data_IF_139302955581
#
_entry.id   IF_139302955581
#
_cell.length_a   1.000
_cell.length_b   1.000
_cell.length_c   1.000
_cell.angle_alpha   90.00
_cell.angle_beta   90.00
_cell.angle_gamma   90.00
#
_symmetry.space_group_name_H-M   'P 1'
#
loop_
_entity.id
_entity.type
_entity.pdbx_description
1 polymer ?
#
# COMPACT_ATOMS: atom_id res chain seq x y z
N UNK A 1 -6.50 23.63 8.11
CA UNK A 1 -5.36 22.70 8.99
C UNK A 1 -4.35 22.45 7.83
N UNK A 2 -2.63 22.98 8.19
CA UNK A 2 -2.20 22.69 7.05
C UNK A 2 -1.37 20.92 7.54
N UNK A 3 -1.60 20.26 6.25
CA UNK A 3 -1.65 18.86 6.13
C UNK A 3 0.40 18.49 6.15
N UNK A 4 0.45 17.46 6.76
CA UNK A 4 2.31 17.50 7.09
C UNK A 4 3.02 16.61 6.15
N UNK A 5 4.03 17.34 5.85
CA UNK A 5 4.90 16.63 5.06
C UNK A 5 4.43 14.87 4.96
N UNK A 6 4.74 13.81 6.52
CA UNK A 6 4.65 12.76 6.92
C UNK A 6 3.10 12.53 6.16
N UNK A 7 1.96 13.37 6.77
CA UNK A 7 0.46 12.59 5.93
C UNK A 7 0.69 12.63 4.72
N UNK A 8 1.70 13.54 4.11
CA UNK A 8 1.28 13.52 2.21
C UNK A 8 2.10 11.55 1.92
N UNK A 9 3.38 11.63 2.62
CA UNK A 9 3.33 10.30 2.15
C UNK A 9 2.57 9.29 2.64
N UNK A 10 2.24 9.23 3.69
CA UNK A 10 1.12 7.90 4.18
C UNK A 10 0.15 8.17 2.80
N UNK A 11 -0.30 8.72 2.90
CA UNK A 11 -1.11 9.26 1.50
C UNK A 11 -0.98 8.28 0.10
N UNK A 12 0.46 9.04 -0.28
CA UNK A 12 0.65 8.54 -1.44
C UNK A 12 1.14 7.23 -1.73
N UNK A 13 1.74 6.65 -0.05
CA UNK A 13 1.84 5.28 0.25
C UNK A 13 0.81 4.41 -0.07
N UNK A 14 -0.59 4.87 0.51
CA UNK A 14 -1.84 4.61 0.75
C UNK A 14 -2.11 3.81 -0.89
N UNK A 15 -2.20 5.27 -1.59
CA UNK A 15 -3.04 5.00 -3.09
C UNK A 15 -1.87 4.32 -3.87
N UNK A 16 -1.11 3.87 -3.83
CA UNK A 16 -0.30 3.14 -4.81
C UNK A 16 -0.42 1.53 -3.96
N UNK A 17 -0.38 1.71 -3.02
CA UNK A 17 -1.33 0.24 -2.35
C UNK A 17 -2.21 -0.16 -2.75
N UNK A 18 -3.57 0.63 -2.73
CA UNK A 18 -4.38 0.52 -3.10
C UNK A 18 -4.85 0.34 -4.48
N UNK A 19 -3.95 1.13 -5.35
CA UNK A 19 -4.13 0.78 -7.07
C UNK A 19 -3.48 -0.79 -7.31
N UNK A 20 -2.91 -1.72 -6.26
CA UNK A 20 -2.64 -2.92 -6.43
C UNK A 20 -4.05 -3.89 -6.57
N UNK A 21 -5.03 -3.36 -6.00
CA UNK A 21 -6.40 -4.07 -5.66
C UNK A 21 -7.35 -3.54 -6.74
N UNK A 22 -7.38 -3.14 -7.82
CA UNK A 22 -7.90 -2.18 -8.30
C UNK A 22 -8.91 -1.73 -8.21
N UNK A 23 -8.40 -0.66 -6.82
CA UNK A 23 -9.20 0.40 -6.63
C UNK A 23 -9.98 1.31 -7.55
N UNK A 24 -11.33 1.64 -8.01
CA UNK A 24 -11.68 2.39 -8.87
C UNK A 24 -11.67 3.80 -8.27
N UNK A 25 -11.98 4.33 -6.73
CA UNK A 25 -11.69 5.63 -6.31
C UNK A 25 -11.68 5.34 -4.93
N UNK A 26 -10.75 6.27 -4.45
CA UNK A 26 -10.83 6.91 -3.51
C UNK A 26 -11.71 8.08 -2.43
N UNK A 27 -13.09 7.76 -2.06
CA UNK A 27 -13.89 8.63 -1.53
C UNK A 27 -13.21 9.70 -0.61
N UNK A 28 -12.82 9.30 0.61
CA UNK A 28 -12.06 10.14 1.35
C UNK A 28 -10.79 8.91 2.06
N UNK A 29 -9.94 10.01 2.25
CA UNK A 29 -8.53 9.46 3.34
C UNK A 29 -8.47 10.50 4.03
N UNK A 30 -8.26 9.86 5.86
CA UNK A 30 -7.79 11.03 6.56
C UNK A 30 -6.83 9.87 7.53
N UNK A 31 -5.86 10.89 8.02
CA UNK A 31 -4.31 10.71 8.98
C UNK A 31 -4.70 11.22 10.24
N UNK A 32 -5.06 10.04 11.62
CA UNK A 32 -4.49 10.94 12.87
C UNK A 32 -4.64 9.77 13.50
N UNK A 33 -3.58 10.62 14.78
CA UNK A 33 -2.99 9.37 15.55
C UNK A 33 -2.46 8.08 15.33
N UNK A 34 -1.24 8.67 14.24
CA UNK A 34 -1.16 7.32 13.63
C UNK A 34 -1.90 6.53 13.29
N UNK A 35 -2.83 6.52 12.38
CA UNK A 35 -3.79 5.89 12.32
C UNK A 35 -4.12 6.63 10.57
N UNK A 36 -4.06 5.41 9.49
CA UNK A 36 -4.67 6.01 7.95
C UNK A 36 -6.11 5.26 8.37
N UNK A 37 -7.29 5.81 8.14
CA UNK A 37 -9.03 5.38 7.62
C UNK A 37 -9.16 6.19 6.23
N UNK A 38 -10.23 5.20 5.40
CA UNK A 38 -10.72 6.00 4.00
C UNK A 38 -11.81 5.11 3.80
N UNK A 39 -12.26 5.61 2.59
CA UNK A 39 -13.34 4.68 2.18
C UNK A 39 -12.94 4.47 0.42
N UNK A 40 -13.40 3.70 -0.06
CA UNK A 40 -12.98 3.29 -1.15
C UNK A 40 -14.09 2.70 -2.44
N UNK A 41 -14.11 3.04 -3.38
CA UNK A 41 -14.87 2.02 -4.35
C UNK A 41 -13.70 1.09 -4.53
N UNK A 42 -14.16 -0.17 -4.34
CA UNK A 42 -13.55 -1.60 -4.91
C UNK A 42 -14.42 -2.29 -5.76
N UNK A 43 -13.82 -2.53 -6.89
CA UNK A 43 -14.65 -3.22 -8.38
C UNK A 43 -13.87 -4.91 -8.04
N UNK A 44 -14.86 -5.41 -7.42
CA UNK A 44 -14.52 -6.67 -7.55
C UNK A 44 -15.24 -7.50 -8.96
N UNK A 45 -14.93 -8.37 -9.70
CA UNK A 45 -14.91 -8.03 -10.91
C UNK A 45 -16.28 -8.55 -11.45
N UNK A 46 -17.58 -8.97 -10.51
CA UNK A 46 -18.39 -9.44 -10.61
C UNK A 46 -20.10 -8.98 -10.13
N UNK A 47 -19.72 -7.75 -9.91
CA UNK A 47 -21.03 -7.12 -8.71
C UNK A 47 -20.94 -5.84 -8.88
N UNK A 48 -21.43 -5.07 -8.66
CA UNK A 48 -22.00 -3.54 -7.94
C UNK A 48 -20.74 -2.90 -7.56
N UNK A 49 -20.20 -1.47 -7.71
CA UNK A 49 -19.25 -1.04 -7.23
C UNK A 49 -19.13 -1.25 -5.37
N UNK A 50 -18.62 -1.71 -4.68
CA UNK A 50 -18.50 -1.76 -3.32
C UNK A 50 -18.14 -0.96 -2.22
N UNK A 51 -18.50 -0.17 -1.50
CA UNK A 51 -18.34 0.67 -0.65
C UNK A 51 -17.65 0.11 0.61
N UNK A 52 -16.02 0.24 0.26
CA UNK A 52 -15.23 -0.38 1.58
C UNK A 52 -14.99 0.66 2.55
N UNK A 53 -14.76 0.45 3.98
CA UNK A 53 -14.15 1.06 4.71
C UNK A 53 -12.78 0.53 4.98
N UNK A 54 -11.73 1.27 5.55
CA UNK A 54 -10.55 0.81 5.42
C UNK A 54 -9.71 1.56 6.68
N UNK A 55 -8.91 0.71 7.29
CA UNK A 55 -8.32 1.33 8.58
C UNK A 55 -6.82 0.53 8.53
N UNK A 56 -6.15 1.34 8.66
CA UNK A 56 -4.49 0.52 8.65
C UNK A 56 -3.29 1.75 9.96
N UNK A 57 -3.07 0.81 10.76
CA UNK A 57 -1.93 1.10 11.92
C UNK A 57 -0.49 1.37 10.91
N UNK A 58 -0.53 2.69 10.60
CA UNK A 58 1.24 3.10 10.70
C UNK A 58 2.30 3.34 11.70
N UNK A 59 3.12 2.27 12.15
CA UNK A 59 4.00 2.16 12.61
C UNK A 59 5.64 2.24 12.16
N UNK A 60 5.42 2.90 11.14
CA UNK A 60 6.39 3.01 10.27
C UNK A 60 7.13 4.54 10.42
N UNK A 61 8.53 4.76 10.15
CA UNK A 61 8.91 5.60 9.97
C UNK A 61 8.94 6.31 8.54
N UNK A 62 9.09 7.52 8.67
CA UNK A 62 9.47 8.06 7.44
C UNK A 62 10.05 7.73 6.20
N UNK A 63 11.47 7.03 6.63
CA UNK A 63 12.36 6.38 5.84
C UNK A 63 11.36 5.35 5.40
N UNK A 64 10.66 4.68 6.52
CA UNK A 64 10.36 2.97 5.42
C UNK A 64 9.14 3.47 4.28
N UNK A 65 8.24 4.65 5.16
CA UNK A 65 7.36 4.61 3.58
C UNK A 65 7.96 5.40 2.69
N UNK A 66 9.16 5.89 2.43
CA UNK A 66 9.51 6.78 1.21
C UNK A 66 10.53 5.44 0.20
N UNK A 67 10.56 4.31 1.22
CA UNK A 67 11.56 3.29 0.52
C UNK A 67 10.14 2.56 -0.14
N UNK A 68 9.05 2.08 0.47
CA UNK A 68 8.01 1.53 0.24
C UNK A 68 6.86 2.01 -0.78
N UNK A 69 7.12 3.84 -1.13
CA UNK A 69 7.00 4.08 -2.44
C UNK A 69 7.64 4.10 -3.58
N UNK A 70 8.82 4.30 -3.53
CA UNK A 70 9.68 4.08 -4.46
C UNK A 70 9.79 2.61 -4.60
N UNK A 71 8.99 1.62 -4.11
CA UNK A 71 9.23 0.29 -4.34
C UNK A 71 7.83 -0.07 -4.76
N UNK A 72 7.18 0.86 -4.71
CA UNK A 72 5.62 0.14 -5.34
C UNK A 72 5.51 1.02 -6.47
N UNK A 73 5.79 2.38 -6.61
CA UNK A 73 5.55 3.22 -7.65
C UNK A 73 6.41 2.34 -9.07
N UNK A 74 7.55 1.40 -8.50
CA UNK A 74 8.23 0.86 -9.66
C UNK A 74 7.45 -0.64 -9.98
N UNK A 75 6.96 -1.26 -9.24
CA UNK A 75 5.34 -2.17 -9.25
C UNK A 75 4.28 -1.85 -10.20
N UNK A 76 3.91 -0.32 -9.90
CA UNK A 76 2.68 -0.13 -10.21
C UNK A 76 3.28 0.21 -12.13
N UNK A 77 4.18 1.49 -11.74
CA UNK A 77 4.56 2.08 -13.47
C UNK A 77 4.85 1.25 -14.44
N UNK A 78 5.54 -0.55 -14.26
CA UNK A 78 5.61 -1.81 -14.89
C UNK A 78 4.52 -2.90 -15.20
N UNK A 79 3.46 -2.70 -14.04
CA UNK A 79 2.37 -3.51 -13.91
C UNK A 79 2.83 -4.69 -13.64
N UNK A 80 3.58 -4.65 -12.95
CA UNK A 80 4.13 -5.86 -12.04
C UNK A 80 3.52 -6.61 -11.11
N UNK A 81 2.20 -6.48 -11.10
CA UNK A 81 1.15 -7.33 -10.21
C UNK A 81 -0.36 -7.49 -11.14
N UNK A 82 -1.08 -8.36 -10.38
CA UNK A 82 -2.37 -8.88 -10.57
C UNK A 82 -3.24 -8.99 -9.32
N UNK A 83 -4.30 -8.49 -9.02
CA UNK A 83 -4.78 -8.45 -7.92
C UNK A 83 -3.96 -7.86 -6.82
N UNK A 84 -3.58 -8.28 -5.24
CA UNK A 84 -2.71 -8.62 -4.18
C UNK A 84 -1.27 -9.21 -4.54
N UNK A 85 -1.25 -10.05 -5.60
CA UNK A 85 0.09 -10.60 -5.67
C UNK A 85 0.95 -9.58 -6.78
N UNK A 86 2.33 -9.54 -5.99
CA UNK A 86 3.38 -8.93 -6.93
C UNK A 86 3.66 -9.97 -8.01
N UNK A 87 4.03 -9.75 -9.35
CA UNK A 87 4.49 -10.61 -10.66
C UNK A 87 6.04 -10.27 -10.72
N UNK A 88 7.14 -10.00 -9.41
CA UNK A 88 8.39 -10.10 -9.94
C UNK A 88 8.86 -10.80 -9.13
N UNK A 89 10.02 -11.48 -8.61
CA UNK A 89 10.99 -12.27 -8.15
C UNK A 89 11.56 -11.12 -7.00
N UNK A 90 11.83 -11.47 -5.88
CA UNK A 90 12.27 -10.96 -4.75
C UNK A 90 13.75 -10.89 -5.47
N UNK A 91 14.53 -11.44 -5.85
CA UNK A 91 15.76 -11.59 -6.65
C UNK A 91 15.98 -10.75 -7.79
N UNK A 92 14.68 -10.31 -8.47
CA UNK A 92 14.75 -9.65 -9.46
C UNK A 92 14.99 -8.22 -8.81
N UNK A 93 13.68 -7.67 -7.74
CA UNK A 93 13.95 -7.15 -7.20
C UNK A 93 15.19 -6.50 -6.79
N UNK A 94 15.80 -7.11 -5.81
CA UNK A 94 17.29 -6.90 -5.18
C UNK A 94 17.94 -6.44 -6.23
N UNK A 95 17.90 -7.87 -7.67
CA UNK A 95 19.00 -6.79 -8.40
C UNK A 95 18.52 -5.26 -8.99
N UNK A 96 17.26 -4.96 -9.44
CA UNK A 96 17.49 -3.68 -9.96
C UNK A 96 17.00 -2.60 -8.20
N UNK A 97 16.78 -2.67 -7.38
CA UNK A 97 17.19 -1.29 -6.47
C UNK A 97 18.75 -1.43 -5.88
N UNK A 98 19.66 -2.56 -6.07
CA UNK A 98 20.90 -2.79 -5.92
C UNK A 98 21.76 -1.97 -6.95
N UNK A 99 21.24 -1.53 -8.04
CA UNK A 99 21.30 -0.86 -9.28
C UNK A 99 21.04 0.59 -9.28
N UNK A 100 20.16 0.64 -8.37
CA UNK A 100 19.79 2.08 -7.72
C UNK A 100 20.70 2.92 -7.13
N UNK A 101 21.13 1.85 -6.12
CA UNK A 101 21.79 2.11 -5.02
C UNK A 101 21.68 1.87 -3.66
N UNK A 102 20.54 1.14 -3.22
CA UNK A 102 19.84 0.25 -2.61
C UNK A 102 21.32 -0.27 -1.74
N UNK A 103 20.82 -0.48 -0.26
CA UNK A 103 21.90 -1.57 0.36
C UNK A 103 20.67 -3.23 0.30
N UNK A 104 21.27 -4.13 0.22
CA UNK A 104 20.56 -5.51 0.32
C UNK A 104 19.51 -5.37 1.19
N UNK A 105 20.38 -5.42 2.54
CA UNK A 105 19.21 -5.40 3.52
C UNK A 105 18.44 -4.63 3.93
N UNK A 106 18.42 -3.05 3.22
CA UNK A 106 17.25 -2.17 3.29
C UNK A 106 16.38 -2.92 2.13
N UNK A 107 16.18 -3.66 0.80
CA UNK A 107 15.36 -3.90 -0.08
C UNK A 107 15.02 -4.73 0.98
N UNK A 108 15.62 -6.10 1.71
CA UNK A 108 14.89 -7.05 1.81
C UNK A 108 14.21 -6.55 3.07
N UNK A 109 14.14 -4.95 4.20
CA UNK A 109 13.80 -4.90 5.17
C UNK A 109 12.76 -4.16 4.35
N UNK A 110 12.65 -3.75 3.60
CA UNK A 110 11.29 -3.09 2.54
C UNK A 110 9.92 -4.01 2.03
N UNK A 111 10.78 -5.38 1.94
CA UNK A 111 10.09 -5.93 1.29
C UNK A 111 9.33 -6.76 2.57
N UNK A 112 9.79 -6.98 3.67
CA UNK A 112 9.20 -7.57 4.92
C UNK A 112 8.69 -6.71 5.36
N UNK A 113 8.68 -5.29 5.38
CA UNK A 113 7.66 -4.01 6.00
C UNK A 113 6.15 -4.05 5.09
N UNK A 114 6.52 -4.41 3.67
CA UNK A 114 5.43 -4.32 2.52
C UNK A 114 4.23 -5.65 2.72
N UNK A 115 5.14 -7.13 3.01
CA UNK A 115 4.26 -7.92 3.07
C UNK A 115 3.63 -8.18 4.64
N UNK A 116 4.04 -7.37 5.53
CA UNK A 116 3.82 -6.79 6.82
C UNK A 116 2.38 -6.06 7.18
N UNK A 117 2.28 -5.04 5.99
CA UNK A 117 1.62 -4.06 6.32
C UNK A 117 -0.27 -4.55 6.03
N UNK A 118 -0.86 -4.39 6.47
CA UNK A 118 -2.46 -4.70 7.00
C UNK A 118 -3.17 -3.47 6.73
N UNK A 119 -4.42 -3.56 5.69
CA UNK A 119 -5.87 -2.53 5.51
C UNK A 119 -6.50 -3.29 5.88
N UNK A 120 -7.40 -2.75 7.82
CA UNK A 120 -8.12 -3.93 7.79
C UNK A 120 -9.43 -3.59 7.12
N UNK A 121 -10.54 -4.15 6.72
CA UNK A 121 -11.54 -3.82 6.24
C UNK A 121 -12.76 -3.71 6.89
N UNK A 122 -13.70 -2.64 6.45
CA UNK A 122 -15.12 -2.88 7.83
C UNK A 122 -15.93 -2.34 6.78
N UNK A 123 -17.38 -3.12 7.25
CA UNK A 123 -18.76 -2.73 7.10
C UNK A 123 -19.59 -2.71 8.41
N UNK A 124 -20.61 -1.91 8.32
CA UNK A 124 -21.51 -1.55 9.77
C UNK A 124 -20.59 -1.64 10.47
N UNK A 125 -19.28 -1.02 10.82
CA UNK A 125 -18.26 -1.03 12.23
C UNK A 125 -17.82 -2.78 12.25
N UNK A 126 -18.04 -3.77 11.68
CA UNK A 126 -17.25 -5.12 12.09
C UNK A 126 -16.41 -5.12 10.70
N UNK A 127 -14.94 -5.66 11.33
CA UNK A 127 -13.94 -6.26 10.64
C UNK A 127 -14.72 -6.86 9.82
N UNK A 128 -14.10 -6.88 8.49
CA UNK A 128 -14.67 -7.95 7.41
C UNK A 128 -13.41 -8.67 6.47
N UNK A 129 -11.85 -8.32 7.02
CA UNK A 129 -10.83 -8.90 6.61
C UNK A 129 -10.13 -7.61 6.08
N UNK A 130 -9.16 -8.07 5.71
CA UNK A 130 -8.31 -6.87 5.05
C UNK A 130 -7.37 -7.08 3.86
N UNK A 131 -7.01 -5.95 3.85
CA UNK A 131 -6.09 -5.70 2.51
C UNK A 131 -4.46 -6.49 2.74
N UNK A 132 -3.85 -7.50 2.35
CA UNK A 132 -2.38 -7.80 2.12
C UNK A 132 -1.72 -7.91 0.76
N UNK A 133 -0.56 -8.12 0.79
CA UNK A 133 0.24 -8.16 -0.52
C UNK A 133 0.92 -9.15 -0.54
N UNK A 134 0.86 -10.09 -1.42
CA UNK A 134 1.64 -11.33 -1.76
C UNK A 134 2.64 -11.51 -2.98
N UNK A 135 3.76 -12.11 -2.87
CA UNK A 135 4.85 -12.53 -3.89
C UNK A 135 4.51 -13.29 -4.79
#
# INVERSE_FOLDING_TARGET
>A
MQQSKYDKLVFEFATLFLAIYKVDEIKFIKFENNKLFGQIIWNDSDEDNEEVYFKWEVQLKTSQIINLIDLLKYIVDHNLYYSDIIKITEGELIEKFKNKGWKQIMIIDTLENLFNIEFERYENNENVGSFFVHL
#
